data_IF_653430006101
#
_entry.id   IF_653430006101
#
_cell.length_a   1.000
_cell.length_b   1.000
_cell.length_c   1.000
_cell.angle_alpha   90.00
_cell.angle_beta   90.00
_cell.angle_gamma   90.00
#
_symmetry.space_group_name_H-M   'P 1'
#
loop_
_entity.id
_entity.type
_entity.pdbx_description
1 polymer ?
#
# COMPACT_ATOMS: atom_id res chain seq x y z
N UNK A 1 17.96 -5.09 -3.67
CA UNK A 1 19.22 -4.47 -2.78
C UNK A 1 20.48 -5.91 -2.25
N UNK A 2 20.01 -6.65 -2.20
CA UNK A 2 20.98 -8.22 -1.64
C UNK A 2 21.48 -8.63 -2.47
N UNK A 3 20.99 -9.05 -3.32
CA UNK A 3 21.92 -9.15 -4.80
C UNK A 3 23.23 -8.81 -5.08
N UNK A 4 23.18 -7.42 -5.87
CA UNK A 4 24.46 -6.68 -5.75
C UNK A 4 25.88 -6.65 -4.48
N UNK A 5 25.11 -6.80 -2.73
CA UNK A 5 25.90 -6.88 -2.00
C UNK A 5 26.56 -8.46 -2.05
N UNK A 6 26.13 -9.24 -2.59
CA UNK A 6 27.04 -10.46 -2.30
C UNK A 6 28.09 -10.80 -3.62
N UNK A 7 28.24 -9.72 -4.60
CA UNK A 7 29.32 -9.69 -6.47
C UNK A 7 29.94 -9.03 -5.25
N UNK A 8 29.95 -7.87 -4.27
CA UNK A 8 30.93 -6.81 -3.79
C UNK A 8 32.07 -7.55 -3.17
N UNK A 9 31.39 -8.96 -2.06
CA UNK A 9 32.26 -9.30 -1.35
C UNK A 9 33.09 -10.83 -1.79
N UNK A 10 32.35 -10.96 -3.02
CA UNK A 10 33.44 -12.26 -3.47
C UNK A 10 34.38 -11.58 -4.63
N UNK A 11 34.12 -10.28 -5.09
CA UNK A 11 35.31 -9.56 -5.63
C UNK A 11 36.59 -9.08 -4.72
N UNK A 12 36.33 -9.16 -3.62
CA UNK A 12 37.06 -8.44 -2.32
C UNK A 12 38.29 -9.94 -1.80
N UNK A 13 38.15 -11.27 -2.26
CA UNK A 13 38.49 -12.23 -1.73
C UNK A 13 39.64 -13.11 -2.82
N UNK A 14 39.73 -12.57 -3.91
CA UNK A 14 40.54 -12.51 -4.97
C UNK A 14 42.11 -12.06 -5.27
N UNK A 15 42.39 -10.96 -4.84
CA UNK A 15 43.17 -10.17 -4.96
C UNK A 15 44.29 -10.54 -4.15
N UNK A 16 44.41 -11.33 -3.29
CA UNK A 16 45.63 -11.51 -2.10
C UNK A 16 46.42 -13.25 -2.59
N UNK A 17 45.92 -14.03 -3.79
CA UNK A 17 47.41 -15.24 -4.20
C UNK A 17 47.40 -14.82 -5.90
N UNK A 18 48.69 -13.98 -6.21
CA UNK A 18 49.33 -14.56 -6.69
C UNK A 18 50.60 -13.07 -7.45
N UNK A 19 51.39 -13.31 -6.90
CA UNK A 19 52.83 -12.95 -7.72
C UNK A 19 53.39 -13.60 -8.58
N UNK A 20 53.95 -12.72 -9.75
CA UNK A 20 54.71 -13.02 -10.63
C UNK A 20 54.68 -14.10 -11.66
N UNK A 21 54.17 -13.83 -13.07
CA UNK A 21 55.00 -14.50 -14.13
C UNK A 21 54.71 -13.58 -15.32
N UNK A 22 55.61 -12.63 -16.30
CA UNK A 22 55.65 -12.45 -18.14
C UNK A 22 54.28 -12.11 -18.63
N UNK A 23 55.01 -10.63 -18.91
CA UNK A 23 54.20 -10.09 -20.38
C UNK A 23 54.45 -10.59 -21.39
N UNK A 24 53.48 -10.68 -22.09
CA UNK A 24 53.09 -10.55 -23.43
C UNK A 24 52.06 -9.86 -24.13
N UNK A 25 52.41 -9.10 -24.49
CA UNK A 25 51.65 -7.98 -25.60
C UNK A 25 50.57 -9.28 -26.38
N UNK A 26 49.15 -8.87 -25.92
CA UNK A 26 48.24 -8.77 -27.05
C UNK A 26 47.51 -7.50 -27.56
N UNK A 27 47.53 -7.17 -28.78
CA UNK A 27 46.77 -6.58 -29.24
C UNK A 27 45.34 -5.69 -28.26
N UNK A 28 44.97 -4.79 -28.47
CA UNK A 28 44.13 -4.37 -28.48
C UNK A 28 42.84 -4.29 -29.42
N UNK A 29 41.86 -4.83 -29.34
CA UNK A 29 41.08 -4.25 -30.17
C UNK A 29 39.66 -3.46 -29.31
N UNK A 30 39.50 -2.22 -29.65
CA UNK A 30 38.53 -1.64 -29.47
C UNK A 30 37.14 -2.13 -29.28
N UNK A 31 36.47 -2.91 -28.32
CA UNK A 31 35.28 -3.30 -28.11
C UNK A 31 34.60 -1.80 -27.63
N UNK A 32 34.02 -1.05 -29.12
CA UNK A 32 33.33 -0.32 -28.49
C UNK A 32 32.21 -0.48 -27.01
N UNK A 33 32.43 -0.26 -25.96
CA UNK A 33 30.93 -0.33 -25.37
C UNK A 33 30.52 0.86 -25.35
N UNK A 34 29.52 0.07 -26.50
CA UNK A 34 27.91 0.30 -26.34
C UNK A 34 27.17 0.87 -24.57
N UNK A 35 27.48 2.28 -24.43
CA UNK A 35 26.80 3.08 -23.09
C UNK A 35 25.47 2.48 -23.64
N UNK A 36 24.80 1.88 -22.55
CA UNK A 36 23.18 1.77 -22.89
C UNK A 36 22.95 2.84 -22.47
N UNK A 37 22.63 4.01 -22.87
CA UNK A 37 21.46 5.21 -22.30
C UNK A 37 20.52 4.64 -21.96
N UNK A 38 19.97 4.61 -20.86
CA UNK A 38 18.90 4.34 -20.48
C UNK A 38 17.97 5.88 -20.67
N UNK A 39 16.93 5.37 -21.72
CA UNK A 39 16.10 6.33 -21.89
C UNK A 39 15.67 6.98 -20.92
N UNK A 40 15.77 8.27 -20.26
CA UNK A 40 15.31 8.70 -19.10
C UNK A 40 13.56 8.64 -19.42
N UNK A 41 12.81 7.87 -18.97
CA UNK A 41 11.06 7.96 -18.98
C UNK A 41 10.74 9.50 -19.03
N UNK A 42 10.27 10.06 -19.75
CA UNK A 42 9.90 11.37 -19.49
C UNK A 42 8.34 11.55 -20.07
N UNK A 43 7.48 12.10 -19.27
CA UNK A 43 6.16 12.41 -19.50
C UNK A 43 5.79 13.67 -20.54
N UNK A 44 4.93 13.25 -21.22
CA UNK A 44 4.39 14.63 -22.04
C UNK A 44 2.90 15.23 -21.58
N UNK A 45 2.51 16.34 -22.07
CA UNK A 45 1.35 16.42 -21.77
C UNK A 45 0.53 17.85 -23.06
N UNK A 46 -0.45 16.91 -22.87
CA UNK A 46 -1.39 17.69 -24.21
C UNK A 46 -1.40 19.05 -24.62
N UNK A 47 -1.24 20.34 -23.05
CA UNK A 47 -1.14 21.53 -23.54
C UNK A 47 0.02 22.31 -22.61
N UNK A 48 1.15 22.19 -22.87
CA UNK A 48 2.15 22.88 -22.05
C UNK A 48 2.34 24.70 -21.85
N UNK A 49 1.94 24.80 -22.71
CA UNK A 49 1.54 26.28 -22.15
C UNK A 49 0.28 26.84 -21.24
N UNK A 50 -0.32 25.91 -20.64
CA UNK A 50 -1.61 25.82 -19.35
C UNK A 50 -0.46 25.44 -18.42
N UNK A 51 0.51 24.90 -18.39
CA UNK A 51 1.64 24.93 -17.03
C UNK A 51 2.19 25.96 -16.97
N UNK A 52 2.55 26.59 -17.69
CA UNK A 52 3.30 27.99 -17.72
C UNK A 52 2.80 29.11 -16.63
N UNK A 53 1.55 28.93 -16.27
CA UNK A 53 1.02 30.15 -15.56
C UNK A 53 1.77 30.49 -14.20
N UNK A 54 2.70 29.85 -13.81
CA UNK A 54 2.87 29.78 -12.01
C UNK A 54 4.84 30.08 -12.09
N UNK A 55 5.12 29.85 -13.45
CA UNK A 55 6.75 29.41 -13.72
C UNK A 55 8.06 30.37 -13.48
N UNK A 56 7.32 31.93 -12.43
CA UNK A 56 7.84 33.13 -12.35
C UNK A 56 7.72 32.91 -10.39
N UNK A 57 6.10 32.31 -10.12
CA UNK A 57 5.85 33.02 -8.76
C UNK A 57 6.42 32.29 -7.19
N UNK A 58 6.86 31.09 -7.48
CA UNK A 58 7.92 30.50 -6.36
C UNK A 58 6.62 29.84 -5.53
N UNK A 59 5.59 29.41 -6.31
CA UNK A 59 4.66 29.51 -5.19
C UNK A 59 5.27 27.47 -5.18
N UNK A 60 4.94 27.14 -3.59
CA UNK A 60 4.56 25.53 -3.25
C UNK A 60 3.17 24.90 -3.05
N UNK A 61 3.86 23.63 -2.96
CA UNK A 61 2.10 22.83 -2.56
C UNK A 61 2.82 21.73 -2.00
N UNK A 62 1.85 21.65 -0.65
CA UNK A 62 2.50 20.47 -0.17
C UNK A 62 1.29 19.06 -0.41
N UNK A 63 1.92 18.44 -0.61
CA UNK A 63 1.02 16.94 -0.91
C UNK A 63 1.31 16.08 0.26
N UNK A 64 0.01 15.06 0.43
CA UNK A 64 -0.23 14.25 1.70
C UNK A 64 -0.80 13.09 0.75
N UNK A 65 -0.11 11.99 0.28
CA UNK A 65 -0.56 10.65 -0.42
C UNK A 65 -0.05 9.49 0.27
N UNK A 66 -0.48 8.08 0.05
CA UNK A 66 -0.24 7.00 0.44
C UNK A 66 1.22 6.48 0.29
N UNK A 67 1.67 5.49 1.03
CA UNK A 67 3.03 4.83 0.56
C UNK A 67 3.15 4.48 -1.17
N UNK A 68 4.28 4.24 -1.34
CA UNK A 68 4.63 3.73 -2.87
C UNK A 68 3.39 4.05 -3.85
N UNK A 69 2.75 5.10 -3.72
CA UNK A 69 1.52 5.87 -4.53
C UNK A 69 1.74 6.41 -5.75
N UNK A 70 2.76 6.94 -6.11
CA UNK A 70 3.20 7.58 -7.18
C UNK A 70 4.77 7.60 -7.64
N UNK A 71 4.82 7.13 -8.59
CA UNK A 71 6.26 7.30 -9.18
C UNK A 71 7.30 8.20 -8.71
N UNK A 72 8.52 8.51 -7.80
CA UNK A 72 8.77 9.65 -7.04
C UNK A 72 10.33 9.47 -7.10
N UNK A 73 10.95 8.69 -8.14
CA UNK A 73 12.34 8.66 -8.31
C UNK A 73 13.28 7.97 -7.24
N UNK A 74 12.35 7.60 -6.49
CA UNK A 74 13.32 6.92 -5.03
C UNK A 74 14.24 5.35 -5.66
N UNK A 75 14.00 5.11 -6.88
CA UNK A 75 14.95 4.14 -7.57
C UNK A 75 15.24 4.80 -8.29
N UNK A 76 16.54 4.17 -8.53
CA UNK A 76 17.46 4.57 -10.12
C UNK A 76 16.74 4.07 -11.10
N UNK A 77 16.48 5.03 -11.85
CA UNK A 77 15.80 4.73 -13.20
C UNK A 77 14.38 4.69 -13.22
N UNK A 78 13.78 5.06 -12.23
CA UNK A 78 12.12 5.63 -12.28
C UNK A 78 12.02 6.60 -12.50
N UNK A 79 10.79 7.42 -12.81
CA UNK A 79 10.52 8.63 -13.08
C UNK A 79 10.11 9.27 -11.88
N UNK A 80 10.32 10.57 -11.92
CA UNK A 80 9.76 11.35 -10.64
C UNK A 80 8.86 12.54 -11.27
N UNK A 81 7.49 12.32 -11.03
CA UNK A 81 6.15 12.79 -11.55
C UNK A 81 6.06 14.41 -10.54
N UNK A 82 6.77 14.74 -9.43
CA UNK A 82 6.48 15.79 -8.84
C UNK A 82 8.00 16.26 -9.26
N UNK A 83 9.05 15.63 -9.68
CA UNK A 83 9.85 16.47 -10.32
C UNK A 83 9.66 16.97 -11.81
N UNK A 84 8.92 16.16 -12.93
CA UNK A 84 8.46 16.22 -13.93
C UNK A 84 7.30 17.52 -14.01
N UNK A 85 5.88 17.57 -13.06
CA UNK A 85 5.53 19.14 -12.57
C UNK A 85 6.24 20.42 -12.29
N UNK A 86 7.08 19.96 -11.45
CA UNK A 86 8.30 21.15 -10.69
C UNK A 86 8.56 21.49 -11.88
N UNK A 87 9.54 21.38 -12.78
CA UNK A 87 10.24 21.12 -14.04
C UNK A 87 9.55 22.07 -15.05
N UNK A 88 8.08 21.75 -14.93
CA UNK A 88 7.15 22.21 -16.08
C UNK A 88 6.41 23.49 -15.67
N UNK A 89 5.85 23.58 -14.58
CA UNK A 89 5.71 24.95 -14.07
C UNK A 89 5.97 25.89 -13.07
N UNK A 90 7.54 25.20 -12.60
CA UNK A 90 8.14 26.12 -11.27
C UNK A 90 7.33 25.90 -9.64
N UNK A 91 6.02 24.88 -9.75
CA UNK A 91 5.64 25.33 -8.41
C UNK A 91 6.57 23.80 -8.13
N UNK A 92 7.02 24.25 -6.74
CA UNK A 92 7.72 23.18 -5.85
C UNK A 92 6.58 22.41 -5.16
N UNK A 93 6.85 20.97 -5.42
CA UNK A 93 6.33 19.94 -4.87
C UNK A 93 6.92 19.14 -3.30
N UNK A 94 6.14 19.75 -2.55
CA UNK A 94 6.35 19.06 -1.08
C UNK A 94 5.54 17.75 -0.68
N UNK A 95 6.24 16.78 -1.12
CA UNK A 95 5.29 15.63 -0.55
C UNK A 95 5.84 14.81 0.54
N UNK A 96 4.67 14.43 0.82
CA UNK A 96 4.68 13.31 2.47
C UNK A 96 3.78 12.23 2.12
N UNK A 97 3.64 11.19 3.10
CA UNK A 97 3.13 9.86 3.12
C UNK A 97 2.35 9.92 4.41
N UNK A 98 1.27 9.12 4.35
CA UNK A 98 0.29 8.47 5.37
C UNK A 98 -0.04 6.81 5.32
N UNK A 99 -0.25 6.18 6.08
CA UNK A 99 -0.25 4.79 6.22
C UNK A 99 -2.11 4.62 6.09
N UNK A 100 -2.65 5.58 6.32
CA UNK A 100 -4.29 5.15 6.86
C UNK A 100 -5.29 6.49 6.53
N UNK A 101 -5.96 5.92 6.46
CA UNK A 101 -6.91 7.14 5.76
C UNK A 101 -7.43 7.95 7.33
N UNK A 102 -7.52 7.09 8.77
CA UNK A 102 -7.34 7.38 9.50
C UNK A 102 -6.39 8.25 10.33
N UNK A 103 -5.56 8.31 9.86
CA UNK A 103 -4.27 9.19 10.07
C UNK A 103 -4.46 10.49 9.19
N UNK A 104 -4.53 10.22 8.33
CA UNK A 104 -4.87 11.28 7.21
C UNK A 104 -5.86 12.36 8.17
N UNK A 105 -6.96 11.57 8.19
CA UNK A 105 -8.21 12.34 9.18
C UNK A 105 -7.77 13.09 9.89
N UNK A 106 -6.83 12.47 10.80
CA UNK A 106 -6.75 12.72 12.11
C UNK A 106 -5.75 13.64 12.45
N UNK A 107 -4.82 14.14 11.46
CA UNK A 107 -3.47 14.82 10.82
C UNK A 107 -4.43 16.19 10.29
N UNK A 108 -5.15 16.13 9.67
CA UNK A 108 -6.04 17.25 9.33
C UNK A 108 -7.23 18.32 10.21
N UNK A 109 -7.93 17.13 11.07
CA UNK A 109 -8.66 17.80 12.12
C UNK A 109 -7.81 18.37 13.50
N UNK A 110 -6.50 17.30 13.29
CA UNK A 110 -5.49 18.32 14.93
C UNK A 110 -5.19 19.90 14.42
N UNK A 111 -5.18 19.73 13.25
CA UNK A 111 -4.87 21.31 12.56
C UNK A 111 -3.03 21.39 12.89
N UNK A 112 -1.90 22.16 12.73
CA UNK A 112 -0.76 22.38 12.77
C UNK A 112 0.16 22.44 11.40
N UNK A 113 -0.86 21.54 10.70
CA UNK A 113 -0.16 21.02 9.19
C UNK A 113 -1.10 21.52 8.12
N UNK A 114 -0.53 22.19 6.91
CA UNK A 114 -1.49 22.60 5.59
C UNK A 114 -0.99 22.03 4.52
N UNK A 115 -2.22 20.95 4.21
CA UNK A 115 -1.62 20.06 2.63
C UNK A 115 -2.60 21.38 1.76
N UNK A 116 -2.19 21.34 0.43
CA UNK A 116 -2.99 21.54 -0.61
C UNK A 116 -3.54 20.54 -1.52
N UNK A 117 -3.24 19.45 -1.06
CA UNK A 117 -3.44 17.83 -1.73
C UNK A 117 -3.77 16.66 -0.98
N UNK A 118 -4.67 16.36 -0.92
CA UNK A 118 -4.67 14.78 -0.37
C UNK A 118 -5.09 14.01 -1.02
N UNK A 119 -5.46 12.54 -1.15
CA UNK A 119 -5.54 10.89 -1.90
C UNK A 119 -6.18 10.38 -0.94
N UNK A 120 -7.42 10.79 -0.47
CA UNK A 120 -8.08 9.55 0.61
C UNK A 120 -9.15 8.53 -0.40
N UNK A 121 -9.66 7.74 -0.10
CA UNK A 121 -10.35 6.78 -0.39
C UNK A 121 -11.68 7.41 -0.03
N UNK A 122 -12.82 6.63 -0.65
CA UNK A 122 -14.10 7.45 -1.51
C UNK A 122 -14.83 7.19 0.12
N UNK A 123 -14.92 6.58 1.18
CA UNK A 123 -16.08 6.65 2.43
C UNK A 123 -15.17 8.13 3.63
N UNK A 124 -13.94 7.82 2.75
CA UNK A 124 -13.23 9.30 3.72
C UNK A 124 -13.53 10.39 3.35
N UNK A 125 -13.50 10.43 1.50
CA UNK A 125 -14.23 11.27 0.80
C UNK A 125 -15.54 12.13 1.64
N UNK A 126 -16.53 11.42 1.71
CA UNK A 126 -17.93 11.43 2.00
C UNK A 126 -17.50 12.42 3.24
N UNK A 127 -17.04 11.43 4.16
CA UNK A 127 -16.63 11.82 5.53
C UNK A 127 -16.20 13.62 5.65
N UNK A 128 -15.29 13.55 5.16
CA UNK A 128 -14.89 14.97 4.74
C UNK A 128 -15.65 15.85 4.27
N UNK A 129 -16.67 15.99 3.11
CA UNK A 129 -17.57 16.58 2.55
C UNK A 129 -18.50 16.72 4.06
N UNK A 130 -18.96 15.93 4.41
CA UNK A 130 -20.08 15.93 5.60
C UNK A 130 -19.60 16.78 6.48
N UNK A 131 -18.13 17.13 7.10
CA UNK A 131 -17.53 17.98 8.08
C UNK A 131 -17.03 19.10 7.37
N UNK A 132 -17.62 19.49 6.55
CA UNK A 132 -16.77 20.40 5.54
C UNK A 132 -15.42 20.79 5.58
N UNK A 133 -14.80 19.62 5.33
CA UNK A 133 -13.22 20.01 5.31
C UNK A 133 -12.42 19.81 4.10
N UNK A 134 -13.54 19.50 2.89
CA UNK A 134 -12.78 20.03 1.30
C UNK A 134 -13.35 21.42 0.92
N UNK A 135 -12.22 21.80 -0.13
CA UNK A 135 -12.46 22.74 -0.92
C UNK A 135 -13.29 22.41 -2.39
N UNK A 136 -14.38 23.17 -2.68
CA UNK A 136 -14.57 22.64 -4.01
C UNK A 136 -13.91 22.91 -5.58
N UNK A 137 -13.84 22.28 -6.05
CA UNK A 137 -13.17 22.40 -6.99
C UNK A 137 -13.73 23.25 -8.05
N UNK A 138 -12.81 23.78 -8.62
CA UNK A 138 -12.91 24.63 -10.24
C UNK A 138 -12.44 23.77 -11.54
N UNK A 139 -13.35 23.19 -12.08
CA UNK A 139 -13.12 22.12 -13.29
C UNK A 139 -12.70 23.06 -14.60
N UNK A 140 -12.94 24.14 -14.39
CA UNK A 140 -12.15 25.25 -15.72
C UNK A 140 -10.83 25.18 -15.40
N UNK A 141 -10.53 24.75 -14.29
CA UNK A 141 -8.68 24.70 -14.03
C UNK A 141 -8.22 23.24 -13.85
N UNK A 142 -9.17 22.14 -14.25
CA UNK A 142 -9.12 20.86 -14.19
C UNK A 142 -9.77 20.01 -15.95
N UNK A 143 -8.92 20.83 -16.74
CA UNK A 143 -9.76 20.76 -18.28
C UNK A 143 -9.24 18.76 -18.52
N UNK A 144 -8.51 18.19 -17.85
CA UNK A 144 -8.28 16.86 -18.08
C UNK A 144 -8.90 15.54 -17.23
N UNK A 145 -10.12 16.51 -16.43
CA UNK A 145 -11.03 15.55 -15.91
C UNK A 145 -12.37 15.06 -16.84
N UNK A 146 -11.88 15.50 -18.46
CA UNK A 146 -12.68 15.08 -19.53
C UNK A 146 -12.05 14.19 -19.90
N UNK A 147 -10.97 13.06 -18.78
CA UNK A 147 -10.46 11.96 -19.49
C UNK A 147 -10.85 11.04 -18.74
N UNK A 148 -11.53 11.07 -17.51
CA UNK A 148 -12.14 10.43 -16.26
C UNK A 148 -13.41 9.60 -17.23
N UNK A 149 -13.45 8.33 -16.75
CA UNK A 149 -14.42 7.52 -17.33
C UNK A 149 -16.08 7.73 -16.26
N UNK A 150 -16.85 7.72 -17.45
CA UNK A 150 -18.23 8.13 -17.29
C UNK A 150 -18.31 7.36 -15.78
N UNK A 151 -17.85 6.07 -15.43
CA UNK A 151 -18.75 5.51 -14.37
C UNK A 151 -18.16 6.11 -13.17
N UNK A 152 -17.17 6.37 -13.30
CA UNK A 152 -16.09 7.09 -12.03
C UNK A 152 -16.71 8.61 -11.66
N UNK A 153 -17.57 9.30 -12.88
CA UNK A 153 -17.85 10.84 -12.55
C UNK A 153 -19.28 10.70 -11.59
N UNK A 154 -19.16 11.97 -10.71
CA UNK A 154 -20.54 11.64 -9.95
C UNK A 154 -20.95 10.84 -9.33
N UNK A 155 -20.01 10.01 -8.60
CA UNK A 155 -20.16 9.44 -7.75
C UNK A 155 -20.77 9.61 -6.20
N UNK A 156 -21.38 8.15 -5.72
CA UNK A 156 -22.23 8.21 -4.11
C UNK A 156 -21.36 8.92 -3.03
N UNK A 157 -20.55 8.90 -2.86
CA UNK A 157 -19.42 9.46 -2.05
C UNK A 157 -19.40 10.52 -2.28
N UNK A 158 -19.41 11.14 -3.68
CA UNK A 158 -19.07 12.91 -4.16
C UNK A 158 -19.98 13.45 -5.46
N UNK A 159 -21.21 13.33 -4.78
CA UNK A 159 -22.45 13.28 -6.35
C UNK A 159 -22.12 14.68 -7.22
N UNK A 160 -21.71 14.85 -8.20
CA UNK A 160 -21.20 15.91 -9.87
C UNK A 160 -19.63 15.79 -9.10
N UNK A 161 -18.37 15.11 -8.61
CA UNK A 161 -17.69 15.39 -8.82
C UNK A 161 -17.36 16.79 -8.29
N UNK A 162 -17.76 17.30 -7.22
CA UNK A 162 -17.87 18.67 -6.80
C UNK A 162 -15.86 18.66 -6.11
N UNK A 163 -16.00 18.13 -4.98
CA UNK A 163 -14.96 17.91 -4.12
C UNK A 163 -13.39 17.44 -4.68
N UNK A 164 -13.59 15.94 -5.55
CA UNK A 164 -13.10 14.69 -5.75
C UNK A 164 -12.36 14.85 -7.51
N UNK A 165 -11.35 13.85 -7.60
CA UNK A 165 -11.11 13.78 -9.43
C UNK A 165 -10.44 12.25 -9.13
N UNK A 166 -11.55 11.40 -9.58
CA UNK A 166 -10.69 10.24 -9.14
C UNK A 166 -9.32 9.84 -9.90
N UNK A 167 -8.86 8.84 -8.93
CA UNK A 167 -7.33 8.87 -9.08
C UNK A 167 -6.87 7.43 -9.59
N UNK A 168 -7.08 6.69 -8.93
CA UNK A 168 -7.25 4.94 -8.79
C UNK A 168 -8.38 4.20 -8.25
N UNK A 169 -8.52 3.26 -8.78
CA UNK A 169 -9.93 2.26 -8.01
C UNK A 169 -9.08 1.01 -8.29
N UNK A 170 -9.74 -0.43 -7.11
CA UNK A 170 -9.26 -1.21 -7.04
C UNK A 170 -10.11 -2.37 -6.25
N UNK A 171 -10.03 -3.46 -6.04
CA UNK A 171 -10.43 -4.47 -4.84
C UNK A 171 -9.32 -4.64 -3.82
N UNK A 172 -10.26 -5.56 -2.95
CA UNK A 172 -8.94 -6.44 -1.71
C UNK A 172 -9.17 -7.51 -1.94
N UNK A 173 -8.36 -8.78 -2.19
CA UNK A 173 -8.44 -9.54 -2.07
C UNK A 173 -7.07 -10.57 -1.37
N UNK A 174 -6.53 -12.03 -1.31
CA UNK A 174 -5.78 -12.48 -0.60
C UNK A 174 -4.89 -12.70 -2.03
N UNK A 175 -3.79 -12.18 -1.45
CA UNK A 175 -2.46 -12.51 -2.19
C UNK A 175 -1.54 -14.00 -1.07
N UNK A 176 -1.01 -15.15 -2.12
CA UNK A 176 -0.61 -15.89 -1.60
C UNK A 176 0.15 -16.90 -2.00
N UNK A 177 1.40 -17.95 -1.64
CA UNK A 177 2.30 -18.24 -1.90
C UNK A 177 1.49 -19.58 -2.77
N UNK A 178 1.69 -19.70 -4.21
CA UNK A 178 1.21 -20.74 -5.37
C UNK A 178 1.79 -22.16 -5.14
N UNK A 179 3.10 -22.18 -4.11
CA UNK A 179 3.77 -23.11 -4.22
C UNK A 179 3.27 -24.17 -3.16
N UNK A 180 2.63 -23.45 -2.15
CA UNK A 180 2.02 -23.56 -0.66
C UNK A 180 0.64 -23.85 -0.62
N UNK A 181 -0.30 -22.85 -1.13
CA UNK A 181 -1.57 -22.92 -0.90
C UNK A 181 -2.29 -23.03 -2.45
N UNK A 182 -2.99 -24.06 -2.15
CA UNK A 182 -4.17 -24.11 -3.68
C UNK A 182 -5.21 -23.29 -3.59
N UNK A 183 -5.27 -22.79 -4.61
CA UNK A 183 -6.49 -21.48 -5.25
C UNK A 183 -7.69 -21.74 -5.08
N UNK A 184 -8.19 -22.87 -4.75
CA UNK A 184 -9.56 -23.45 -4.29
C UNK A 184 -9.91 -23.94 -3.26
N UNK A 185 -8.67 -23.41 -2.41
CA UNK A 185 -8.92 -23.44 -0.80
C UNK A 185 -9.22 -21.90 -0.78
N UNK A 186 -9.38 -21.00 -1.17
CA UNK A 186 -9.02 -19.66 -0.64
C UNK A 186 -10.02 -19.50 -0.74
N UNK A 187 -11.12 -18.99 0.93
CA UNK A 187 -12.32 -17.83 1.44
C UNK A 187 -11.14 -16.98 2.08
N UNK A 188 -12.11 -15.80 2.84
CA UNK A 188 -11.43 -15.32 3.63
C UNK A 188 -11.17 -15.86 5.10
N UNK A 189 -11.86 -17.30 5.34
CA UNK A 189 -11.79 -17.91 6.31
C UNK A 189 -10.27 -18.65 6.49
N UNK A 190 -9.35 -19.10 5.54
CA UNK A 190 -7.80 -18.98 5.20
C UNK A 190 -7.14 -17.92 6.25
N UNK A 191 -7.44 -16.99 6.51
CA UNK A 191 -7.00 -16.29 7.18
C UNK A 191 -6.75 -16.42 8.76
N UNK A 192 -7.47 -17.36 8.91
CA UNK A 192 -7.71 -18.34 10.60
C UNK A 192 -7.40 -19.35 10.65
N UNK A 193 -6.79 -20.15 9.70
CA UNK A 193 -6.04 -21.61 9.47
C UNK A 193 -4.32 -21.13 10.00
N UNK A 194 -5.03 -22.58 11.29
CA UNK A 194 -4.03 -22.88 12.34
C UNK A 194 -2.80 -23.45 11.60
N UNK A 195 -3.26 -24.09 10.52
CA UNK A 195 -2.23 -24.85 9.68
C UNK A 195 -0.90 -23.94 8.89
N UNK A 196 -1.17 -22.67 8.86
CA UNK A 196 -0.82 -21.45 8.07
C UNK A 196 -0.36 -20.63 9.67
N UNK A 197 -0.62 -20.61 10.56
CA UNK A 197 -0.18 -20.07 11.90
C UNK A 197 1.55 -19.24 11.80
N UNK A 198 1.56 -17.77 12.66
CA UNK A 198 2.59 -17.41 11.98
C UNK A 198 3.50 -17.35 10.75
N UNK A 199 2.56 -17.34 9.60
CA UNK A 199 2.92 -17.27 8.28
C UNK A 199 1.76 -16.21 7.47
N UNK A 200 0.73 -15.68 8.19
CA UNK A 200 -0.44 -14.90 7.94
C UNK A 200 -0.30 -13.83 8.25
N UNK A 201 -0.31 -12.93 7.31
CA UNK A 201 -0.30 -11.42 7.66
C UNK A 201 -2.02 -10.36 7.68
N UNK A 202 -2.02 -9.34 8.40
CA UNK A 202 -3.21 -8.66 8.05
C UNK A 202 -3.13 -7.17 8.52
N UNK A 203 -4.02 -6.98 7.63
CA UNK A 203 -4.40 -5.16 7.63
C UNK A 203 -3.74 -4.53 9.24
N UNK A 204 -3.14 -3.95 9.09
CA UNK A 204 -2.89 -2.59 9.99
C UNK A 204 -3.73 -1.33 10.02
N UNK A 205 -4.76 -1.41 9.05
CA UNK A 205 -6.17 -0.49 9.18
C UNK A 205 -7.51 -1.06 9.75
N UNK A 206 -7.88 -0.53 10.63
CA UNK A 206 -9.20 -1.16 11.17
C UNK A 206 -10.29 -1.52 10.13
N UNK A 207 -10.29 -0.47 9.25
CA UNK A 207 -11.34 -0.61 8.61
C UNK A 207 -11.48 -1.61 7.53
N UNK A 208 -10.42 -2.13 6.72
CA UNK A 208 -10.44 -3.28 5.87
C UNK A 208 -10.37 -4.38 7.01
N UNK A 209 -10.01 -4.43 8.00
CA UNK A 209 -9.45 -5.57 8.80
C UNK A 209 -11.26 -5.84 9.19
N UNK A 210 -11.69 -5.28 9.78
CA UNK A 210 -12.97 -4.86 10.34
C UNK A 210 -13.93 -5.92 8.86
N UNK A 211 -13.69 -4.98 8.01
CA UNK A 211 -14.65 -5.51 6.96
C UNK A 211 -14.51 -7.12 6.11
N UNK A 212 -13.45 -7.50 6.18
CA UNK A 212 -12.73 -9.35 5.72
C UNK A 212 -13.70 -9.80 7.46
N UNK A 213 -13.67 -9.34 8.97
CA UNK A 213 -14.19 -10.16 9.63
C UNK A 213 -15.92 -9.68 9.86
N UNK A 214 -16.46 -9.23 9.13
CA UNK A 214 -17.76 -8.63 8.98
C UNK A 214 -18.10 -9.78 7.78
N UNK A 215 -17.80 -9.71 6.67
CA UNK A 215 -18.10 -10.66 5.62
C UNK A 215 -18.00 -12.15 5.75
N UNK A 216 -17.25 -12.48 6.92
CA UNK A 216 -17.09 -13.79 7.45
C UNK A 216 -18.36 -14.59 8.34
N UNK A 217 -18.48 -13.34 8.86
CA UNK A 217 -19.80 -13.24 9.94
C UNK A 217 -21.56 -13.04 9.37
N UNK A 218 -20.58 -13.13 7.71
CA UNK A 218 -22.09 -12.46 6.65
C UNK A 218 -22.82 -11.16 7.77
N UNK A 219 -22.21 -10.17 7.91
CA UNK A 219 -22.46 -8.83 8.33
C UNK A 219 -22.15 -7.71 7.25
N UNK A 220 -22.88 -6.35 7.34
CA UNK A 220 -22.64 -6.03 6.12
C UNK A 220 -21.13 -4.96 6.39
N UNK A 221 -20.67 -5.03 5.19
CA UNK A 221 -19.31 -4.33 5.63
C UNK A 221 -19.29 -2.69 6.18
N UNK A 222 -20.42 -2.06 6.04
CA UNK A 222 -20.94 -0.76 6.55
C UNK A 222 -22.13 -1.14 7.78
N UNK A 223 -21.67 -2.22 8.96
CA UNK A 223 -22.33 -1.96 9.94
C UNK A 223 -22.47 -0.80 10.63
N UNK A 224 -23.32 -0.15 11.33
CA UNK A 224 -23.10 0.28 12.57
C UNK A 224 -23.42 -0.40 14.12
N UNK A 225 -24.05 -1.45 13.31
CA UNK A 225 -24.49 -2.23 14.99
C UNK A 225 -23.48 -2.44 15.76
N UNK A 226 -23.30 -1.76 17.29
CA UNK A 226 -22.44 -1.99 17.94
C UNK A 226 -22.37 -3.83 18.69
N UNK A 227 -23.43 -4.56 18.42
CA UNK A 227 -23.14 -5.91 18.83
C UNK A 227 -22.31 -6.64 17.74
N UNK A 228 -22.97 -6.48 16.69
CA UNK A 228 -21.94 -7.06 15.43
C UNK A 228 -20.25 -6.57 14.92
N UNK A 229 -20.26 -5.41 15.39
CA UNK A 229 -18.71 -4.71 15.54
C UNK A 229 -18.06 -5.44 16.80
N UNK A 230 -18.26 -5.58 17.98
CA UNK A 230 -17.95 -6.66 18.49
C UNK A 230 -17.85 -8.02 18.49
N UNK A 231 -18.55 -8.53 17.74
CA UNK A 231 -18.25 -9.72 17.12
C UNK A 231 -17.18 -9.49 16.10
N UNK A 232 -17.52 -9.00 15.44
CA UNK A 232 -16.31 -8.95 14.41
C UNK A 232 -15.00 -8.58 15.18
N UNK A 233 -15.11 -7.86 15.94
CA UNK A 233 -13.49 -7.66 16.98
C UNK A 233 -13.33 -8.87 18.12
N UNK A 234 -14.25 -9.83 18.18
CA UNK A 234 -14.03 -11.16 18.52
C UNK A 234 -12.87 -11.85 17.42
N UNK A 235 -13.94 -12.01 17.08
CA UNK A 235 -13.32 -12.90 15.39
C UNK A 235 -11.62 -11.97 14.75
N UNK A 236 -11.62 -11.00 14.65
CA UNK A 236 -10.39 -10.73 14.81
C UNK A 236 -8.84 -10.88 15.89
N UNK A 237 -9.75 -10.75 17.17
CA UNK A 237 -9.24 -11.59 18.75
C UNK A 237 -8.63 -13.03 18.85
N UNK A 238 -9.37 -13.72 17.61
CA UNK A 238 -9.09 -15.14 17.60
C UNK A 238 -8.31 -15.59 16.94
N UNK A 239 -8.31 -14.18 15.74
CA UNK A 239 -7.15 -14.35 14.55
C UNK A 239 -5.78 -14.16 14.58
N UNK A 240 -5.53 -13.59 16.10
CA UNK A 240 -4.28 -12.71 16.32
C UNK A 240 -3.19 -13.98 16.79
N UNK A 241 -3.97 -15.41 16.76
CA UNK A 241 -3.17 -16.17 17.62
C UNK A 241 -1.88 -17.09 16.40
N UNK A 242 -3.37 -16.92 15.10
CA UNK A 242 -2.21 -16.82 13.97
C UNK A 242 -1.70 -16.40 12.79
N UNK A 243 -1.75 -15.25 13.06
CA UNK A 243 -1.12 -13.89 12.47
C UNK A 243 0.18 -13.59 12.72
N UNK A 244 1.20 -13.57 11.66
CA UNK A 244 2.63 -13.23 12.39
C UNK A 244 2.63 -11.35 12.59
N UNK A 245 2.04 -10.63 11.54
CA UNK A 245 2.03 -9.21 11.79
C UNK A 245 0.93 -8.63 11.59
N UNK A 246 0.17 -7.76 11.86
CA UNK A 246 -0.43 -6.79 11.41
C UNK A 246 0.32 -5.38 10.41
N UNK A 247 -0.12 -5.43 9.19
CA UNK A 247 1.33 -4.82 7.94
C UNK A 247 0.29 -3.50 7.24
N UNK A 248 0.91 -2.12 6.49
CA UNK A 248 0.48 -1.70 5.39
C UNK A 248 1.68 -2.31 4.62
N UNK A 249 2.63 -1.01 4.07
CA UNK A 249 4.05 -1.61 3.42
C UNK A 249 4.61 -2.28 3.36
N UNK A 250 4.85 -2.71 4.27
CA UNK A 250 5.63 -4.01 5.35
C UNK A 250 5.48 -5.43 4.46
N UNK A 251 4.23 -5.49 3.88
CA UNK A 251 3.80 -6.62 3.10
C UNK A 251 4.93 -7.02 1.75
N UNK A 252 5.72 -6.21 1.51
CA UNK A 252 6.05 -5.92 0.19
C UNK A 252 7.32 -6.50 0.56
N UNK A 253 7.98 -6.21 1.66
CA UNK A 253 9.21 -7.15 2.05
C UNK A 253 8.86 -8.32 2.75
N UNK A 254 7.66 -8.72 3.52
CA UNK A 254 7.11 -10.08 4.05
C UNK A 254 7.03 -10.72 3.06
N UNK A 255 6.16 -10.90 2.02
CA UNK A 255 5.90 -11.78 1.38
C UNK A 255 6.99 -12.29 0.01
N UNK A 256 7.46 -10.55 -0.37
CA UNK A 256 8.74 -10.99 -1.07
C UNK A 256 9.94 -11.94 -0.49
N UNK A 257 10.12 -11.81 0.71
CA UNK A 257 11.49 -12.74 1.73
C UNK A 257 10.67 -14.35 1.70
N UNK A 258 9.61 -14.41 1.38
CA UNK A 258 8.63 -15.69 2.04
C UNK A 258 8.75 -16.12 3.66
N UNK A 259 8.72 -14.80 4.04
CA UNK A 259 8.50 -14.43 5.49
C UNK A 259 6.97 -14.80 5.65
N UNK A 260 6.18 -14.79 4.91
CA UNK A 260 4.43 -14.61 4.74
C UNK A 260 4.13 -15.36 3.23
N UNK A 261 2.95 -16.17 3.52
CA UNK A 261 2.37 -16.96 2.52
C UNK A 261 1.41 -16.70 2.17
N UNK A 262 0.20 -15.70 3.07
CA UNK A 262 -0.68 -15.55 3.10
C UNK A 262 -1.17 -14.12 3.46
N UNK A 263 -2.04 -13.00 2.72
CA UNK A 263 -2.18 -11.70 3.08
C UNK A 263 -2.90 -11.42 2.55
N UNK A 264 -4.07 -10.61 3.23
CA UNK A 264 -5.05 -9.91 2.64
C UNK A 264 -4.97 -9.11 1.98
N UNK A 265 -4.78 -7.98 1.24
CA UNK A 265 -4.37 -6.69 0.32
C UNK A 265 -5.00 -6.53 -0.72
N UNK A 266 -4.82 -5.77 -1.56
CA UNK A 266 -5.52 -4.40 -2.22
C UNK A 266 -4.41 -4.80 -3.73
N UNK A 267 -5.54 -4.75 -4.84
CA UNK A 267 -5.36 -5.94 -6.05
C UNK A 267 -3.68 -5.48 -7.20
N UNK A 268 -3.82 -3.87 -6.84
CA UNK A 268 -2.87 -3.01 -7.35
C UNK A 268 -1.06 -3.35 -6.49
N UNK A 269 -1.62 -3.81 -5.57
CA UNK A 269 -0.19 -4.28 -4.61
C UNK A 269 0.79 -5.76 -5.00
N UNK A 270 -0.90 -6.33 -5.38
CA UNK A 270 -0.86 -7.92 -5.62
C UNK A 270 -0.22 -7.97 -6.59
N UNK A 271 -0.28 -7.32 -7.93
CA UNK A 271 0.19 -6.87 -9.40
C UNK A 271 1.36 -6.65 -9.29
N UNK A 272 2.00 -5.45 -8.73
CA UNK A 272 3.49 -5.06 -8.22
C UNK A 272 4.33 -6.36 -7.62
N UNK A 273 3.10 -6.97 -6.24
CA UNK A 273 4.42 -8.30 -6.00
C UNK A 273 4.58 -9.29 -7.13
N UNK A 274 3.39 -9.88 -7.53
CA UNK A 274 3.39 -11.01 -8.68
C UNK A 274 4.32 -10.61 -9.60
N UNK A 275 4.35 -9.80 -10.30
CA UNK A 275 5.46 -8.89 -11.47
C UNK A 275 7.00 -9.33 -10.87
N UNK A 276 7.36 -9.20 -9.95
CA UNK A 276 8.71 -9.21 -8.85
C UNK A 276 8.49 -10.86 -8.31
N UNK A 277 7.50 -10.99 -7.69
CA UNK A 277 7.64 -12.77 -7.70
C UNK A 277 6.67 -13.91 -8.58
N UNK A 278 7.47 -14.40 -9.23
CA UNK A 278 6.67 -15.49 -9.99
C UNK A 278 5.50 -16.30 -9.19
N UNK A 279 5.99 -16.94 -8.23
CA UNK A 279 5.57 -17.80 -6.92
C UNK A 279 4.20 -17.13 -5.99
N UNK A 280 3.43 -15.96 -6.48
CA UNK A 280 2.52 -15.01 -6.02
C UNK A 280 1.67 -15.22 -6.51
N UNK A 281 0.62 -15.24 -6.03
CA UNK A 281 -1.26 -15.19 -6.81
C UNK A 281 -2.09 -14.29 -5.95
N UNK A 282 -2.72 -13.91 -6.99
CA UNK A 282 -4.23 -13.15 -6.30
C UNK A 282 -5.72 -13.67 -6.34
N UNK A 283 -6.01 -13.60 -5.35
CA UNK A 283 -7.47 -14.39 -5.97
C UNK A 283 -8.69 -13.40 -4.77
N UNK A 284 -9.56 -12.85 -5.41
CA UNK A 284 -10.67 -12.25 -4.57
C UNK A 284 -11.75 -13.68 -4.16
N UNK A 285 -11.97 -13.65 -2.96
CA UNK A 285 -12.88 -14.34 -1.94
C UNK A 285 -14.30 -14.77 -2.91
N UNK A 286 -15.17 -16.04 -3.20
CA UNK A 286 -16.58 -15.83 -3.46
C UNK A 286 -17.14 -15.70 -2.30
N UNK A 287 -16.99 -15.01 -1.52
CA UNK A 287 -18.11 -14.16 -0.28
C UNK A 287 -17.91 -12.61 -0.84
N UNK A 288 -17.15 -12.24 -1.63
CA UNK A 288 -17.71 -10.80 -2.30
C UNK A 288 -16.25 -9.86 -1.11
N UNK A 289 -15.92 -8.75 -1.78
CA UNK A 289 -14.69 -7.72 -1.50
C UNK A 289 -15.60 -6.39 -1.50
N UNK A 290 -14.80 -5.65 -1.04
CA UNK A 290 -14.87 -4.02 -1.07
C UNK A 290 -14.16 -3.28 -2.61
N UNK A 291 -15.01 -2.84 -2.87
CA UNK A 291 -14.13 -2.10 -4.32
C UNK A 291 -14.33 -0.71 -3.95
N UNK A 292 -13.14 -0.11 -4.02
CA UNK A 292 -13.05 1.31 -3.62
C UNK A 292 -12.48 2.52 -4.48
N UNK A 293 -12.30 3.43 -4.85
CA UNK A 293 -12.08 4.76 -5.12
C UNK A 293 -11.54 5.73 -4.53
N UNK A 294 -10.04 5.59 -4.50
CA UNK A 294 -9.31 6.57 -4.26
C UNK A 294 -9.51 8.30 -5.23
N UNK A 295 -9.31 9.07 -4.53
CA UNK A 295 -9.62 10.39 -5.35
C UNK A 295 -8.28 11.63 -4.81
N UNK A 296 -8.16 12.34 -5.82
CA UNK A 296 -7.40 14.16 -5.25
C UNK A 296 -8.60 14.78 -4.92
N UNK A 297 -8.17 15.39 -3.66
CA UNK A 297 -9.17 16.52 -3.11
C UNK A 297 -8.12 17.53 -2.73
N UNK A 298 -8.74 19.01 -2.35
CA UNK A 298 -8.31 19.90 -1.92
C UNK A 298 -9.12 20.20 -0.65
N UNK A 299 -7.67 19.99 0.45
CA UNK A 299 -8.84 20.53 1.90
C UNK A 299 -8.92 21.77 2.40
N UNK A 300 -9.40 22.10 3.04
CA UNK A 300 -9.41 23.52 3.84
C UNK A 300 -8.47 24.30 3.92
N UNK A 301 -8.45 25.10 3.91
CA UNK A 301 -7.13 26.27 4.37
C UNK A 301 -6.00 25.65 3.04
N UNK A 302 -6.03 25.59 2.27
CA UNK A 302 -5.51 25.55 1.00
C UNK A 302 -4.64 26.99 0.34
N UNK A 303 -3.46 27.01 0.61
CA UNK A 303 -3.41 28.47 0.36
C UNK A 303 -3.22 28.67 -1.29
N UNK A 304 -2.60 27.44 -2.36
CA UNK A 304 -2.76 27.80 -3.86
C UNK A 304 -3.71 26.94 -4.53
N UNK A 305 -5.20 27.18 -4.59
CA UNK A 305 -5.77 26.60 -4.87
C UNK A 305 -5.75 26.14 -6.35
N UNK A 306 -5.51 27.45 -6.94
CA UNK A 306 -5.54 27.21 -8.57
C UNK A 306 -3.83 26.02 -8.60
N UNK A 307 -3.24 26.52 -8.19
CA UNK A 307 -2.24 25.85 -8.38
C UNK A 307 -2.15 24.18 -8.25
N UNK A 308 -2.80 23.73 -6.69
CA UNK A 308 -3.27 22.36 -6.93
C UNK A 308 -4.13 22.11 -7.00
N UNK A 309 -4.78 22.72 -8.30
CA UNK A 309 -5.94 22.43 -9.08
C UNK A 309 -4.98 22.12 -10.79
N UNK A 310 -4.16 22.63 -10.82
CA UNK A 310 -3.35 22.42 -11.76
C UNK A 310 -2.58 20.91 -11.71
N UNK A 311 -2.04 20.88 -10.23
CA UNK A 311 -1.39 19.78 -10.24
C UNK A 311 -2.58 18.35 -10.29
N UNK A 312 -3.75 18.54 -9.91
CA UNK A 312 -4.96 17.28 -10.10
C UNK A 312 -5.04 17.27 -11.58
N UNK A 313 -5.08 18.57 -13.09
CA UNK A 313 -4.91 18.32 -14.04
C UNK A 313 -3.41 17.79 -14.48
N UNK A 314 -2.49 18.17 -14.06
CA UNK A 314 -1.17 17.14 -14.57
C UNK A 314 -1.35 15.80 -13.71
N UNK A 315 -2.00 15.29 -12.79
CA UNK A 315 -1.97 13.60 -12.59
C UNK A 315 -3.01 12.99 -13.89
N UNK A 316 -3.67 13.92 -14.09
CA UNK A 316 -4.67 13.44 -15.04
C UNK A 316 -4.25 14.04 -16.78
N UNK A 317 -3.05 13.62 -17.19
CA UNK A 317 -2.38 14.15 -18.22
C UNK A 317 -2.85 12.24 -18.79
N UNK A 318 -2.76 12.30 -20.02
CA UNK A 318 -3.06 10.49 -20.32
C UNK A 318 -1.85 10.17 -20.01
N UNK A 319 -0.15 10.44 -20.31
CA UNK A 319 0.79 10.08 -20.18
C UNK A 319 1.20 10.12 -18.79
N UNK A 320 0.70 10.51 -18.06
CA UNK A 320 1.23 11.09 -16.41
C UNK A 320 -0.01 9.74 -15.62
N UNK A 321 -1.50 9.86 -15.71
CA UNK A 321 -2.11 8.58 -15.62
C UNK A 321 -1.73 7.71 -15.95
N UNK A 322 -1.05 7.23 -16.84
CA UNK A 322 -0.56 5.72 -17.71
C UNK A 322 0.48 5.53 -16.99
N UNK A 323 1.84 6.77 -16.69
CA UNK A 323 2.86 6.13 -15.71
C UNK A 323 2.89 6.33 -14.28
N UNK A 324 1.44 6.38 -14.27
CA UNK A 324 1.32 6.25 -12.34
C UNK A 324 0.31 4.62 -12.24
N UNK A 325 -0.54 4.39 -12.83
CA UNK A 325 -1.13 3.08 -13.70
C UNK A 325 -0.12 1.96 -13.57
N UNK A 326 0.82 2.05 -14.72
CA UNK A 326 2.04 1.41 -14.57
C UNK A 326 3.13 0.59 -13.65
N UNK A 327 3.59 2.18 -12.75
CA UNK A 327 3.93 1.82 -11.78
C UNK A 327 3.72 1.52 -10.43
N UNK A 328 2.29 2.10 -10.24
CA UNK A 328 1.74 1.08 -8.92
C UNK A 328 0.71 -0.13 -8.78
N UNK A 329 0.63 -0.84 -10.21
CA UNK A 329 -0.32 -1.73 -10.43
C UNK A 329 -1.75 -1.51 -10.60
N UNK A 330 -2.28 -0.27 -10.00
CA UNK A 330 -3.64 0.08 -9.50
C UNK A 330 -4.35 0.22 -11.44
N UNK A 331 -5.72 0.32 -10.86
CA UNK A 331 -6.86 0.56 -12.36
C UNK A 331 -6.60 2.28 -12.33
N UNK A 332 -6.51 2.35 -13.39
CA UNK A 332 -6.93 4.14 -13.82
C UNK A 332 -8.05 4.25 -13.88
N UNK A 333 -8.83 5.37 -13.51
CA UNK A 333 -10.02 5.76 -13.70
C UNK A 333 -9.66 6.94 -14.87
N UNK A 334 -8.88 6.85 -15.59
CA UNK A 334 -8.96 7.69 -17.07
C UNK A 334 -8.66 6.90 -18.48
N UNK A 335 -9.67 7.54 -19.59
CA UNK A 335 -9.55 6.28 -20.36
C UNK A 335 -8.79 6.25 -20.72
N UNK A 336 -8.50 7.83 -21.44
CA UNK A 336 -7.12 7.69 -22.04
C UNK A 336 -6.21 6.69 -21.86
N UNK A 337 -5.29 6.98 -20.47
CA UNK A 337 -4.73 6.27 -19.67
C UNK A 337 -4.79 4.47 -19.95
N UNK A 338 -5.62 4.28 -19.85
CA UNK A 338 -6.38 2.90 -19.78
C UNK A 338 -6.54 2.16 -21.24
N UNK A 339 -6.30 3.45 -22.27
CA UNK A 339 -6.16 3.04 -23.93
C UNK A 339 -5.03 2.59 -24.09
N UNK A 340 -3.70 3.53 -23.21
CA UNK A 340 -2.55 3.06 -23.87
C UNK A 340 -2.16 1.54 -22.62
N UNK A 341 -2.89 1.37 -21.79
CA UNK A 341 -2.24 0.25 -21.63
C UNK A 341 -1.85 -1.64 -22.86
N UNK A 342 -1.41 -2.34 -22.04
CA UNK A 342 -1.20 -3.50 -22.67
C UNK A 342 -2.51 -4.22 -22.89
N UNK A 343 -2.83 -5.52 -23.32
CA UNK A 343 -3.88 -6.09 -23.55
C UNK A 343 -3.67 -6.84 -22.66
N UNK A 344 -2.58 -7.40 -22.13
CA UNK A 344 -1.95 -8.33 -21.40
C UNK A 344 -2.73 -7.79 -19.75
N UNK A 345 -2.21 -6.49 -19.42
CA UNK A 345 -2.38 -5.94 -17.79
C UNK A 345 -4.40 -5.62 -18.11
N UNK A 346 -4.99 -5.30 -19.57
CA UNK A 346 -6.49 -4.97 -19.14
C UNK A 346 -7.24 -6.61 -18.92
N UNK A 347 -6.40 -7.51 -19.29
CA UNK A 347 -7.04 -8.91 -19.34
C UNK A 347 -6.34 -9.49 -18.43
N UNK A 348 -5.46 -9.57 -17.16
CA UNK A 348 -5.16 -10.07 -15.80
C UNK A 348 -5.84 -10.75 -15.38
N UNK A 349 -7.29 -10.36 -15.41
CA UNK A 349 -8.10 -10.92 -14.17
C UNK A 349 -8.06 -10.29 -12.71
N UNK A 350 -7.49 -9.46 -12.76
CA UNK A 350 -7.30 -8.52 -11.45
C UNK A 350 -7.51 -7.17 -11.62
N UNK A 351 -7.05 -6.28 -12.36
CA UNK A 351 -6.58 -4.61 -12.18
C UNK A 351 -7.94 -4.63 -13.07
N UNK A 352 -8.07 -5.19 -14.02
CA UNK A 352 -9.44 -4.42 -14.72
C UNK A 352 -10.69 -5.31 -15.34
N UNK A 353 -11.25 -5.94 -13.92
CA UNK A 353 -12.68 -6.80 -13.77
C UNK A 353 -13.71 -6.13 -15.09
N UNK A 354 -14.50 -7.09 -15.46
CA UNK A 354 -15.28 -6.74 -16.43
C UNK A 354 -16.52 -5.94 -15.58
N UNK A 355 -17.53 -4.94 -16.05
CA UNK A 355 -18.60 -4.41 -14.42
C UNK A 355 -19.35 -5.94 -14.65
N UNK A 356 -19.80 -7.00 -15.32
CA UNK A 356 -20.61 -8.04 -14.77
C UNK A 356 -19.73 -8.83 -13.70
N UNK A 357 -18.22 -9.08 -13.44
CA UNK A 357 -17.81 -10.00 -12.74
C UNK A 357 -17.70 -9.06 -11.44
N UNK A 358 -17.54 -7.77 -11.65
CA UNK A 358 -17.79 -6.72 -10.09
C UNK A 358 -18.75 -6.57 -9.78
N UNK A 359 -20.12 -6.61 -10.42
CA UNK A 359 -21.37 -7.11 -9.97
C UNK A 359 -21.36 -8.06 -9.43
N UNK A 360 -21.47 -9.26 -9.62
CA UNK A 360 -21.62 -10.54 -9.37
C UNK A 360 -20.45 -10.96 -8.03
N UNK A 361 -19.38 -10.69 -8.07
CA UNK A 361 -18.79 -10.55 -6.48
C UNK A 361 -18.85 -9.38 -5.39
N UNK A 362 -19.50 -8.51 -6.14
CA UNK A 362 -20.23 -7.36 -4.95
C UNK A 362 -21.90 -7.59 -4.82
N UNK A 363 -22.55 -8.81 -5.46
CA UNK A 363 -23.86 -8.92 -6.10
C UNK A 363 -24.26 -10.15 -4.69
N UNK A 364 -23.25 -10.91 -4.54
CA UNK A 364 -23.26 -12.01 -4.04
C UNK A 364 -23.51 -11.75 -2.38
N UNK A 365 -23.14 -10.74 -2.10
CA UNK A 365 -22.65 -9.84 -0.92
C UNK A 365 -24.34 -8.89 -1.42
N UNK A 366 -24.43 -8.57 -2.11
CA UNK A 366 -25.94 -7.58 -2.01
C UNK A 366 -27.00 -8.20 -1.68
N UNK A 367 -27.09 -9.50 -2.06
CA UNK A 367 -28.24 -10.53 -2.02
C UNK A 367 -28.22 -10.83 -0.74
N UNK A 368 -27.63 -10.70 -0.07
CA UNK A 368 -27.93 -11.12 1.50
C UNK A 368 -28.50 -10.43 2.29
N UNK A 369 -27.59 -8.81 1.95
CA UNK A 369 -27.54 -7.86 3.05
C UNK A 369 -27.99 -6.47 2.26
N UNK A 370 -28.85 -5.95 0.83
CA UNK A 370 -29.20 -5.10 0.73
C UNK A 370 -28.77 -3.80 0.27
N UNK A 371 -27.15 -3.84 0.64
CA UNK A 371 -26.37 -2.77 0.56
C UNK A 371 -25.17 -3.26 -0.18
N UNK A 372 -24.36 -1.81 -0.48
CA UNK A 372 -23.45 -1.67 -1.73
C UNK A 372 -21.84 -2.28 -0.83
N UNK A 373 -21.36 -2.87 -1.68
CA UNK A 373 -19.71 -3.81 -1.60
C UNK A 373 -18.84 -2.39 -2.08
N UNK A 374 -19.32 -1.25 -1.61
CA UNK A 374 -18.31 -0.15 -1.41
C UNK A 374 -18.46 0.46 -0.02
N UNK A 375 -16.98 0.52 0.90
CA UNK A 375 -17.34 1.84 2.00
C UNK A 375 -18.25 2.82 2.25
N UNK A 376 -19.27 2.77 2.97
CA UNK A 376 -19.39 4.35 3.66
C UNK A 376 -18.88 4.89 4.40
N UNK A 377 -19.69 6.09 4.49
CA UNK A 377 -18.79 6.80 5.84
C UNK A 377 -19.52 6.41 6.77
N UNK A 378 -19.51 5.96 7.54
CA UNK A 378 -19.97 5.03 9.08
C UNK A 378 -20.68 6.32 9.74
N UNK A 379 -21.00 6.60 10.90
CA UNK A 379 -21.66 7.28 11.92
C UNK A 379 -20.40 7.50 12.53
N UNK A 380 -20.32 8.65 13.56
CA UNK A 380 -18.99 9.12 14.55
C UNK A 380 -19.03 7.89 15.66
N UNK A 381 -20.06 7.50 16.07
CA UNK A 381 -20.32 6.69 17.09
C UNK A 381 -20.33 5.33 17.24
N UNK A 382 -20.45 4.79 15.46
CA UNK A 382 -19.44 3.55 14.87
C UNK A 382 -18.09 3.61 14.90
N UNK A 383 -17.88 4.62 14.27
CA UNK A 383 -16.22 5.02 14.02
C UNK A 383 -15.22 5.00 15.10
N UNK A 384 -15.98 5.62 16.29
CA UNK A 384 -15.28 5.51 17.72
C UNK A 384 -15.34 4.24 18.35
N UNK A 385 -16.56 3.81 18.06
CA UNK A 385 -16.68 1.85 18.91
C UNK A 385 -15.34 1.18 18.06
N UNK A 386 -15.52 1.29 16.67
CA UNK A 386 -14.48 0.12 15.63
C UNK A 386 -12.95 0.94 16.14
N UNK A 387 -12.54 2.69 16.10
CA UNK A 387 -11.31 2.39 16.65
C UNK A 387 -10.86 1.91 18.36
N UNK A 388 -11.98 2.23 19.45
CA UNK A 388 -11.59 1.51 20.18
C UNK A 388 -11.73 0.14 20.42
N UNK A 389 -12.34 -0.59 19.32
CA UNK A 389 -12.06 -2.31 19.82
C UNK A 389 -11.05 -3.12 18.61
N UNK A 390 -10.73 -1.95 17.72
CA UNK A 390 -9.20 -2.31 17.54
C UNK A 390 -8.27 -1.94 18.26
N UNK A 391 -8.12 -1.07 18.99
CA UNK A 391 -6.99 -0.66 20.16
C UNK A 391 -6.95 -1.88 21.03
N UNK A 392 -8.16 -1.83 21.24
CA UNK A 392 -8.24 -2.65 22.58
C UNK A 392 -7.99 -4.53 22.17
N UNK A 393 -8.52 -4.77 20.87
CA UNK A 393 -8.22 -5.96 20.50
C UNK A 393 -6.20 -6.44 20.11
N UNK A 394 -5.69 -4.72 19.42
CA UNK A 394 -4.65 -4.68 19.02
C UNK A 394 -3.50 -4.87 20.79
N UNK A 395 -3.80 -4.08 21.51
CA UNK A 395 -3.03 -4.12 23.30
C UNK A 395 -3.26 -5.07 23.89
N UNK A 396 -4.58 -6.37 23.47
CA UNK A 396 -4.81 -7.57 24.47
C UNK A 396 -3.53 -8.27 24.06
N UNK A 397 -3.24 -8.67 25.42
CA UNK A 397 -1.98 -9.85 25.47
C UNK A 397 -2.20 -11.26 25.29
N UNK A 398 -1.73 -11.57 24.25
CA UNK A 398 -1.40 -13.06 23.97
C UNK A 398 -1.32 -13.87 25.07
N UNK A 399 -2.07 -14.50 26.06
CA UNK A 399 -2.03 -15.81 26.54
C UNK A 399 -0.69 -17.15 25.99
N UNK A 400 0.09 -16.46 25.67
CA UNK A 400 0.75 -17.44 25.00
C UNK A 400 1.79 -18.11 26.34
N UNK A 401 1.38 -19.27 26.15
CA UNK A 401 2.42 -20.64 26.88
C UNK A 401 3.69 -20.21 27.31
N UNK A 402 4.20 -19.62 26.35
CA UNK A 402 5.40 -19.38 26.41
C UNK A 402 6.45 -18.47 26.81
N UNK A 403 5.28 -17.30 27.53
CA UNK A 403 6.10 -16.48 28.71
C UNK A 403 6.80 -16.71 29.97
N UNK A 404 6.14 -17.86 30.09
CA UNK A 404 6.72 -18.94 31.25
C UNK A 404 7.99 -19.48 30.84
N UNK A 405 8.14 -19.97 30.13
CA UNK A 405 9.48 -20.73 29.76
C UNK A 405 10.56 -19.79 28.89
N UNK A 406 10.67 -18.77 28.84
CA UNK A 406 11.67 -18.08 28.67
C UNK A 406 12.26 -17.47 29.90
N UNK A 407 11.94 -17.08 30.95
CA UNK A 407 12.16 -16.70 32.35
C UNK A 407 12.73 -18.02 33.19
N UNK A 408 12.04 -18.79 32.86
CA UNK A 408 12.91 -20.41 33.61
C UNK A 408 14.07 -20.87 33.30
N UNK A 409 14.31 -20.57 31.47
CA UNK A 409 15.31 -21.14 30.64
C UNK A 409 16.73 -20.29 31.42
N UNK A 410 16.37 -19.12 31.61
CA UNK A 410 17.27 -17.98 31.49
C UNK A 410 17.77 -18.19 32.86
N UNK A 411 16.60 -18.31 34.31
CA UNK A 411 17.21 -18.94 35.60
C UNK A 411 17.88 -19.63 35.73
N UNK A 412 17.53 -21.18 34.75
CA UNK A 412 18.17 -22.54 34.95
C UNK A 412 19.52 -21.94 33.98
N UNK A 413 19.80 -21.35 33.09
CA UNK A 413 20.84 -21.10 32.81
C UNK A 413 22.04 -20.01 33.69
N UNK A 414 21.31 -19.26 34.22
CA UNK A 414 22.33 -18.41 35.11
C UNK A 414 22.63 -19.34 36.53
N UNK A 415 21.74 -20.29 36.99
CA UNK A 415 22.12 -21.24 38.01
C UNK A 415 23.34 -22.33 37.59
N UNK A 416 23.40 -22.40 36.43
CA UNK A 416 24.06 -23.61 35.53
C UNK A 416 25.62 -22.91 35.76
N UNK A 417 25.45 -21.73 35.62
CA UNK A 417 26.69 -20.69 34.94
C UNK A 417 27.26 -20.72 36.47
N UNK A 418 26.53 -20.20 37.78
CA UNK A 418 26.93 -20.30 38.77
C UNK A 418 27.64 -21.18 39.81
N UNK A 419 27.14 -22.41 39.00
CA UNK A 419 27.71 -23.67 39.67
C UNK A 419 28.72 -24.33 39.29
N UNK A 420 29.42 -23.48 38.01
CA UNK A 420 30.61 -23.92 36.94
C UNK A 420 31.79 -22.90 38.05
N UNK A 421 31.04 -21.82 38.50
CA UNK A 421 32.04 -20.51 38.70
C UNK A 421 32.41 -20.98 39.97
N UNK A 422 31.73 -21.76 40.79
CA UNK A 422 31.80 -22.21 42.30
C UNK A 422 32.92 -23.09 42.31
N UNK A 423 32.57 -24.33 41.03
CA UNK A 423 33.62 -25.47 41.04
C UNK A 423 34.70 -25.38 41.01
N UNK A 424 34.88 -23.77 39.30
CA UNK A 424 36.10 -23.85 39.41
C UNK A 424 37.09 -22.77 40.41
N UNK A 425 36.33 -22.09 41.43
CA UNK A 425 36.93 -21.35 42.19
C UNK A 425 37.22 -22.53 43.49
N UNK A 426 36.22 -23.54 43.63
CA UNK A 426 37.01 -24.58 44.70
C UNK A 426 38.51 -25.35 44.07
N UNK A 427 38.26 -25.73 42.43
CA UNK A 427 39.31 -26.37 42.29
C UNK A 427 40.79 -25.51 42.59
N UNK A 428 40.06 -24.12 42.24
CA UNK A 428 41.63 -23.20 42.35
C UNK A 428 42.00 -23.04 43.43
N UNK A 429 41.31 -23.35 44.32
CA UNK A 429 41.84 -22.99 45.67
C UNK A 429 42.27 -24.42 45.89
N UNK A 430 42.23 -25.69 45.95
CA UNK A 430 42.52 -26.87 46.29
C UNK A 430 43.78 -27.22 45.46
N UNK A 431 44.15 -26.37 44.68
CA UNK A 431 45.56 -26.60 43.63
C UNK A 431 46.28 -25.50 44.12
N UNK A 432 46.13 -24.73 45.07
CA UNK A 432 46.96 -23.90 45.90
C UNK A 432 47.45 -24.00 47.71
N UNK A 433 47.27 -25.15 47.76
CA UNK A 433 47.63 -25.95 49.07
C UNK A 433 48.26 -27.55 48.46
#
# INVERSE_FOLDING_TARGET
>A
MMKKFILALISMSLLLASGCAHIEEYDTEETADTEETTEVQTVTVDNPEYYTRFKNDGISINVYNWGEYIPDGSEEGVLNLNAEFTKLTGITVNYSTYATNEELYAKLKGGGSTYDIIIPSDYMISRMIKENMLEPLDKSNIPNFANIMDKFKSSEYDPGSKYSVPYTWGTVGIIYDTTVVDEEDIGWDILWDEDYSGRILMFDNPRDAFAIAENMLGYSLNTENSEELEKAAEKLKEQKKVVQAYVMDEIFDKMGAGEAIIAPYYAGDAVTLMDEYEDLGFVIPDSGTNLFIDAVCIPKGCRNKEAAEMYINFLNEPDVAYAIADFIGYSTPNQKAYEMLDDEVKNDGISYLDDDYIEEKTTVFLTLMRESCKFCNLSDEANQKMQTLWTDMKSSEEQTPNKVIVPAFMSVCVIASLIILIRRYIKKKKDMF
#
